data_IF_768447125834
#
_entry.id   IF_768447125834
#
_cell.length_a   1.000
_cell.length_b   1.000
_cell.length_c   1.000
_cell.angle_alpha   90.00
_cell.angle_beta   90.00
_cell.angle_gamma   90.00
#
_symmetry.space_group_name_H-M   'P 1'
#
loop_
_entity.id
_entity.type
_entity.pdbx_description
1 polymer ?
#
# COMPACT_ATOMS: atom_id res chain seq x y z
N UNK A 1 9.49 4.42 22.33
CA UNK A 1 10.54 3.75 22.60
C UNK A 1 9.50 2.49 23.62
N UNK A 2 9.94 0.87 23.11
CA UNK A 2 8.83 0.07 23.65
C UNK A 2 10.30 -0.99 23.57
N UNK A 3 9.94 -1.63 24.89
CA UNK A 3 10.79 -2.88 25.45
C UNK A 3 9.72 -4.13 26.12
N UNK A 4 9.83 -5.24 25.66
CA UNK A 4 9.30 -6.37 25.92
C UNK A 4 10.38 -7.75 27.27
N UNK A 5 9.32 -8.24 27.76
CA UNK A 5 10.59 -9.41 28.38
C UNK A 5 11.11 -10.63 27.50
N UNK A 6 10.04 -10.53 25.99
CA UNK A 6 10.60 -11.10 25.27
C UNK A 6 11.79 -10.71 24.16
N UNK A 7 12.35 -9.53 24.65
CA UNK A 7 13.54 -9.23 23.98
C UNK A 7 13.34 -8.77 22.72
N UNK A 8 11.64 -8.10 22.34
CA UNK A 8 11.20 -7.14 21.66
C UNK A 8 11.67 -5.73 21.90
N UNK A 9 12.60 -4.93 20.83
CA UNK A 9 12.56 -3.68 21.33
C UNK A 9 12.35 -2.93 19.86
N UNK A 10 11.56 -1.66 20.47
CA UNK A 10 10.95 -0.72 19.40
C UNK A 10 11.06 0.73 19.45
N UNK A 11 11.51 1.28 18.04
CA UNK A 11 11.60 2.94 18.52
C UNK A 11 10.96 3.59 17.32
N UNK A 12 10.27 4.10 17.89
CA UNK A 12 9.43 5.23 16.96
C UNK A 12 9.59 6.94 17.26
N UNK A 13 10.30 7.47 15.94
CA UNK A 13 9.95 8.73 15.89
C UNK A 13 9.45 9.57 14.32
N UNK A 14 8.69 10.18 15.54
CA UNK A 14 7.90 11.53 14.11
C UNK A 14 7.98 12.70 14.01
N UNK A 15 8.51 13.31 13.01
CA UNK A 15 8.56 15.11 13.09
C UNK A 15 7.65 15.39 11.99
N UNK A 16 7.25 16.93 12.21
CA UNK A 16 7.24 17.32 10.83
C UNK A 16 7.38 18.55 11.06
N UNK A 17 7.85 19.61 10.23
CA UNK A 17 9.02 20.48 10.28
C UNK A 17 7.92 21.54 9.22
N UNK A 18 7.92 22.65 9.42
CA UNK A 18 7.28 23.74 8.65
C UNK A 18 8.37 24.66 8.14
N UNK A 19 8.85 24.49 6.82
CA UNK A 19 9.79 25.08 6.18
C UNK A 19 9.32 26.50 5.79
N UNK A 20 8.31 27.00 5.44
CA UNK A 20 7.47 27.89 5.16
C UNK A 20 6.16 27.96 5.47
N UNK A 21 5.95 28.93 5.08
CA UNK A 21 4.11 29.02 5.00
C UNK A 21 3.34 28.63 3.88
N UNK A 22 4.23 28.27 3.29
CA UNK A 22 3.54 26.90 2.41
C UNK A 22 4.54 25.32 2.36
N UNK A 23 5.76 25.15 2.45
CA UNK A 23 6.13 24.12 2.35
C UNK A 23 6.25 23.65 3.95
N UNK A 24 6.08 22.01 4.19
CA UNK A 24 6.34 21.12 4.96
C UNK A 24 6.92 20.03 5.05
N UNK A 25 7.43 19.76 5.46
CA UNK A 25 7.83 18.28 5.26
C UNK A 25 7.74 17.08 6.91
N UNK A 26 7.14 16.20 6.61
CA UNK A 26 7.40 15.07 8.20
C UNK A 26 8.32 13.61 7.50
N UNK A 27 9.14 13.31 8.61
CA UNK A 27 9.45 12.30 8.70
C UNK A 27 8.62 11.16 9.52
N UNK A 28 9.07 10.15 9.43
CA UNK A 28 8.66 8.99 10.34
C UNK A 28 9.98 7.87 10.29
N UNK A 29 10.23 7.36 11.20
CA UNK A 29 11.23 6.19 11.32
C UNK A 29 10.46 5.34 12.19
N UNK A 30 10.66 4.33 12.13
CA UNK A 30 10.51 2.96 12.87
C UNK A 30 11.59 1.84 12.94
N UNK A 31 12.05 1.55 13.93
CA UNK A 31 12.76 -0.13 13.96
C UNK A 31 12.28 -0.74 14.80
N UNK A 32 12.28 -1.98 14.95
CA UNK A 32 12.18 -3.31 15.61
C UNK A 32 13.06 -3.98 15.67
N UNK A 33 13.30 -4.83 16.48
CA UNK A 33 13.99 -5.97 16.90
C UNK A 33 13.74 -6.84 17.61
N UNK A 34 13.11 -8.26 17.45
CA UNK A 34 12.89 -9.42 18.42
C UNK A 34 14.25 -10.23 18.34
N UNK A 35 15.02 -9.99 19.00
CA UNK A 35 16.30 -11.22 18.64
C UNK A 35 16.22 -12.44 19.23
N UNK A 36 15.26 -12.65 20.14
CA UNK A 36 15.08 -14.08 20.71
C UNK A 36 13.62 -14.95 20.48
N UNK A 37 14.29 -16.46 19.49
CA UNK A 37 13.13 -17.57 19.26
C UNK A 37 12.65 -18.10 21.18
N UNK A 38 11.18 -18.05 21.01
CA UNK A 38 10.57 -18.24 22.00
C UNK A 38 9.61 -19.36 21.73
N UNK A 39 9.66 -20.57 22.99
CA UNK A 39 9.12 -21.62 22.36
C UNK A 39 8.51 -21.86 24.00
N UNK A 40 7.32 -21.87 24.14
CA UNK A 40 6.74 -21.45 25.80
C UNK A 40 5.78 -22.46 25.60
N UNK A 41 5.62 -23.38 25.24
CA UNK A 41 4.95 -24.48 24.34
C UNK A 41 5.45 -25.93 24.67
N UNK A 42 6.75 -25.79 24.13
CA UNK A 42 8.07 -26.77 24.66
C UNK A 42 7.79 -27.78 22.78
N UNK A 43 6.94 -27.52 22.12
CA UNK A 43 7.20 -28.36 21.28
C UNK A 43 8.19 -27.66 19.60
N UNK A 44 9.43 -27.91 20.29
CA UNK A 44 10.50 -27.58 19.44
C UNK A 44 10.27 -26.26 18.42
N UNK A 45 9.48 -25.53 18.26
CA UNK A 45 9.29 -24.55 17.18
C UNK A 45 8.89 -22.90 17.60
N UNK A 46 9.33 -22.14 17.20
CA UNK A 46 9.47 -20.68 17.80
C UNK A 46 8.72 -20.20 17.40
N UNK A 47 7.37 -20.17 18.76
CA UNK A 47 6.22 -18.90 18.81
C UNK A 47 6.13 -17.77 17.59
N UNK A 48 7.27 -17.27 18.11
CA UNK A 48 7.16 -15.91 17.57
C UNK A 48 8.67 -15.41 16.62
N UNK A 49 8.17 -14.90 15.44
CA UNK A 49 9.56 -15.03 15.05
C UNK A 49 10.67 -13.88 15.33
N UNK A 50 11.81 -14.44 14.96
CA UNK A 50 12.94 -13.15 15.13
C UNK A 50 12.62 -12.06 14.29
N UNK A 51 12.64 -10.86 14.29
CA UNK A 51 12.45 -9.73 13.20
C UNK A 51 13.61 -8.55 13.65
N UNK A 52 13.95 -8.11 12.46
CA UNK A 52 14.59 -6.67 11.98
C UNK A 52 14.16 -6.50 10.90
N UNK A 53 13.89 -4.83 11.76
CA UNK A 53 12.53 -4.39 10.58
C UNK A 53 13.12 -2.53 10.84
N UNK A 54 13.58 -2.17 9.84
CA UNK A 54 13.60 -0.55 9.60
C UNK A 54 12.55 0.19 8.70
N UNK A 55 11.98 0.67 8.92
CA UNK A 55 11.12 1.46 8.14
C UNK A 55 11.21 2.99 8.09
N UNK A 56 11.41 3.54 7.56
CA UNK A 56 11.91 4.91 7.35
C UNK A 56 10.54 5.56 6.34
N UNK A 57 10.22 6.51 6.12
CA UNK A 57 9.02 7.52 5.40
C UNK A 57 9.04 8.89 5.77
N UNK A 58 9.50 9.42 4.36
CA UNK A 58 9.39 10.87 4.11
C UNK A 58 8.31 11.52 2.95
N UNK A 59 7.69 12.76 3.92
CA UNK A 59 7.06 13.30 3.00
C UNK A 59 7.37 14.77 2.95
N UNK A 60 7.01 15.10 1.56
CA UNK A 60 7.03 16.73 1.23
C UNK A 60 5.71 17.04 0.68
N UNK A 61 4.88 18.59 1.23
CA UNK A 61 3.78 19.07 1.13
C UNK A 61 3.84 20.79 0.92
N UNK A 62 3.49 21.12 -0.39
CA UNK A 62 3.61 22.35 -0.54
C UNK A 62 2.20 22.75 -0.79
N UNK A 63 1.26 23.90 0.07
CA UNK A 63 -0.02 24.08 -0.17
C UNK A 63 0.22 25.89 -0.89
N UNK A 64 -0.08 25.82 -1.63
CA UNK A 64 -0.23 27.46 -2.51
C UNK A 64 -1.69 27.49 -2.44
N UNK A 65 -1.96 28.79 -3.14
CA UNK A 65 -3.12 29.44 -3.54
C UNK A 65 -4.15 28.92 -4.42
N UNK A 66 -3.24 28.17 -5.41
CA UNK A 66 -3.89 27.33 -7.06
C UNK A 66 -3.15 25.65 -6.85
N UNK A 67 -2.32 26.03 -6.64
CA UNK A 67 -1.48 24.50 -6.60
C UNK A 67 -0.99 23.89 -5.21
N UNK A 68 -1.71 22.75 -5.19
CA UNK A 68 -1.28 21.54 -3.82
C UNK A 68 -0.20 20.72 -4.59
N UNK A 69 0.76 20.36 -3.55
CA UNK A 69 1.57 19.82 -4.08
C UNK A 69 1.91 18.98 -2.97
N UNK A 70 2.20 17.16 -3.00
CA UNK A 70 2.69 16.22 -1.95
C UNK A 70 3.75 15.67 -2.84
N UNK A 71 4.97 14.85 -2.30
CA UNK A 71 5.87 14.10 -2.41
C UNK A 71 6.15 13.49 -1.18
N UNK A 72 6.45 11.57 -1.53
CA UNK A 72 7.14 10.85 -0.74
C UNK A 72 7.60 9.84 -1.06
N UNK A 73 8.92 9.18 -0.17
CA UNK A 73 9.46 8.06 -0.33
C UNK A 73 9.39 7.28 0.81
N UNK A 74 9.18 6.48 0.41
CA UNK A 74 9.19 4.85 1.68
C UNK A 74 10.23 4.19 1.77
N UNK A 75 11.02 3.42 2.55
CA UNK A 75 11.70 2.91 2.43
C UNK A 75 11.52 1.57 3.12
N UNK A 76 11.15 0.06 3.17
CA UNK A 76 11.54 -0.90 4.27
C UNK A 76 12.34 -2.38 3.78
N UNK A 77 13.29 -2.08 5.01
CA UNK A 77 14.14 -3.30 4.85
C UNK A 77 13.55 -4.43 6.17
N UNK A 78 13.13 -5.54 5.59
CA UNK A 78 13.08 -6.42 7.11
C UNK A 78 13.51 -7.67 6.98
N UNK A 79 13.72 -8.17 7.70
CA UNK A 79 14.24 -9.60 7.94
C UNK A 79 13.33 -10.67 9.23
N UNK A 80 12.54 -11.96 8.68
CA UNK A 80 12.13 -12.31 9.42
C UNK A 80 12.46 -13.85 9.56
N UNK A 81 12.48 -14.64 10.85
CA UNK A 81 13.52 -15.68 11.18
C UNK A 81 13.04 -16.67 12.10
N UNK A 82 11.83 -17.66 11.90
CA UNK A 82 11.75 -18.70 12.99
C UNK A 82 11.78 -20.36 12.19
N UNK A 83 10.74 -21.07 12.44
CA UNK A 83 11.02 -22.51 12.53
C UNK A 83 11.39 -23.32 13.99
N UNK A 84 12.12 -24.93 13.76
CA UNK A 84 12.33 -25.25 14.96
C UNK A 84 13.46 -24.70 15.76
N UNK A 85 13.37 -24.74 17.05
CA UNK A 85 14.38 -24.45 18.09
C UNK A 85 14.43 -25.41 19.16
N UNK A 86 15.99 -25.66 19.26
CA UNK A 86 15.99 -27.07 19.56
C UNK A 86 16.41 -26.95 21.71
N UNK A 87 15.47 -27.66 21.80
CA UNK A 87 15.78 -28.20 23.13
C UNK A 87 17.08 -28.98 23.60
N UNK A 88 17.59 -27.82 24.93
CA UNK A 88 18.65 -28.43 25.56
C UNK A 88 20.13 -28.01 24.81
N UNK A 89 20.89 -28.50 25.20
CA UNK A 89 22.42 -28.51 24.64
C UNK A 89 22.63 -29.57 23.23
N UNK A 90 21.85 -30.23 22.74
CA UNK A 90 22.11 -30.87 21.50
C UNK A 90 21.65 -29.90 20.19
N UNK A 91 22.77 -29.95 19.31
CA UNK A 91 21.84 -29.06 17.91
C UNK A 91 21.46 -30.23 17.41
N UNK A 92 20.02 -29.29 16.92
CA UNK A 92 19.30 -29.85 15.93
C UNK A 92 19.86 -30.33 14.46
N UNK A 93 19.93 -31.59 13.85
CA UNK A 93 20.55 -32.04 12.13
C UNK A 93 19.50 -31.66 11.72
N UNK A 94 19.77 -30.68 10.49
CA UNK A 94 19.18 -30.10 9.71
C UNK A 94 17.82 -29.38 10.29
N UNK A 95 17.55 -28.20 10.98
CA UNK A 95 16.34 -28.19 11.47
C UNK A 95 15.09 -27.45 10.30
N UNK A 96 13.90 -27.29 10.77
CA UNK A 96 13.04 -26.51 9.87
C UNK A 96 13.56 -25.20 10.33
N UNK A 97 13.64 -24.74 8.61
CA UNK A 97 13.86 -23.35 9.19
C UNK A 97 12.81 -22.08 8.06
N UNK A 98 12.61 -21.32 8.59
CA UNK A 98 11.64 -20.43 7.77
C UNK A 98 12.23 -18.95 8.34
N UNK A 99 12.76 -18.54 6.66
CA UNK A 99 13.39 -17.07 6.62
C UNK A 99 12.84 -16.43 5.60
N UNK A 100 12.34 -14.97 5.90
CA UNK A 100 11.80 -14.39 4.51
C UNK A 100 12.63 -12.73 4.97
N UNK A 101 13.25 -12.65 3.92
CA UNK A 101 13.65 -10.98 3.84
C UNK A 101 13.16 -10.35 2.79
N UNK A 102 12.66 -8.72 2.89
CA UNK A 102 11.99 -8.01 2.42
C UNK A 102 12.30 -6.55 2.07
N UNK A 103 12.82 -6.51 1.03
CA UNK A 103 13.19 -5.29 0.78
C UNK A 103 12.09 -4.41 -0.42
N UNK A 104 11.61 -3.05 0.05
CA UNK A 104 9.91 -2.24 -0.61
C UNK A 104 10.19 -0.80 -0.41
N UNK A 105 10.61 -0.19 -1.69
CA UNK A 105 10.82 1.30 -1.95
C UNK A 105 9.74 1.39 -2.61
N UNK A 106 9.05 2.84 -2.21
CA UNK A 106 7.59 3.75 -2.38
C UNK A 106 8.05 5.21 -2.95
N UNK A 107 7.30 5.55 -3.73
CA UNK A 107 7.68 6.97 -4.20
C UNK A 107 6.02 7.32 -4.77
N UNK A 108 5.87 8.22 -3.97
CA UNK A 108 4.47 8.93 -4.94
C UNK A 108 4.96 10.55 -5.07
N UNK A 109 3.87 10.94 -6.33
CA UNK A 109 3.69 12.67 -6.28
C UNK A 109 1.89 12.45 -6.13
N UNK A 110 1.60 13.81 -5.39
CA UNK A 110 0.38 14.14 -6.28
C UNK A 110 0.48 15.75 -6.28
N UNK A 111 -0.26 16.15 -6.95
CA UNK A 111 -0.25 17.57 -7.92
C UNK A 111 -1.28 17.74 -8.45
N UNK A 112 -2.18 19.07 -8.02
CA UNK A 112 -3.54 19.48 -7.74
C UNK A 112 -3.61 20.93 -8.42
N UNK A 113 -4.19 21.46 -9.43
CA UNK A 113 -4.41 22.90 -9.83
C UNK A 113 -5.77 23.29 -9.77
N UNK A 114 -5.70 24.31 -8.97
CA UNK A 114 -7.40 24.33 -8.94
C UNK A 114 -7.81 25.76 -9.80
N UNK A 115 -8.22 25.44 -10.90
CA UNK A 115 -8.89 26.48 -11.89
C UNK A 115 -9.52 27.96 -11.43
N UNK A 116 -10.79 26.83 -10.32
CA UNK A 116 -11.77 28.20 -10.14
C UNK A 116 -11.90 27.49 -8.79
N UNK A 117 -11.53 28.33 -7.93
CA UNK A 117 -12.04 27.99 -6.38
C UNK A 117 -14.15 27.95 -6.32
N UNK A 118 -14.63 28.99 -7.09
CA UNK A 118 -16.47 29.19 -6.72
C UNK A 118 -17.03 27.90 -7.07
N UNK A 119 -15.96 26.95 -8.00
CA UNK A 119 -17.01 26.05 -8.80
C UNK A 119 -15.76 24.73 -8.70
N UNK A 120 -15.15 24.83 -7.56
CA UNK A 120 -14.17 23.48 -6.99
C UNK A 120 -13.67 22.87 -8.32
N UNK A 121 -13.47 23.67 -9.10
CA UNK A 121 -12.77 23.59 -10.96
C UNK A 121 -11.43 22.90 -10.43
N UNK A 122 -10.77 21.65 -10.36
CA UNK A 122 -9.65 21.02 -10.41
C UNK A 122 -9.22 20.14 -11.23
N UNK A 123 -7.68 20.20 -11.26
CA UNK A 123 -7.18 18.75 -12.08
C UNK A 123 -6.26 17.88 -10.91
N UNK A 124 -6.29 16.85 -10.67
CA UNK A 124 -5.16 16.29 -9.80
C UNK A 124 -4.60 15.39 -10.43
N UNK A 125 -3.08 14.94 -10.66
CA UNK A 125 -2.76 13.95 -11.40
C UNK A 125 -1.67 13.33 -10.06
N UNK A 126 -2.08 12.32 -9.78
CA UNK A 126 -1.29 11.46 -8.63
C UNK A 126 -0.26 10.20 -9.43
N UNK A 127 0.50 9.95 -9.57
CA UNK A 127 1.65 9.53 -9.71
C UNK A 127 2.14 8.46 -8.16
N UNK A 128 2.11 7.35 -8.65
CA UNK A 128 2.88 6.14 -7.53
C UNK A 128 3.48 5.10 -7.81
N UNK A 129 4.71 4.45 -7.41
CA UNK A 129 5.67 3.55 -7.77
C UNK A 129 5.87 2.76 -7.37
N UNK A 130 6.50 1.21 -6.85
CA UNK A 130 7.09 0.32 -5.82
C UNK A 130 8.13 -0.47 -6.25
N UNK A 131 8.98 -0.52 -5.71
CA UNK A 131 10.06 -2.08 -5.63
C UNK A 131 9.57 -2.76 -4.76
N UNK A 132 9.45 -3.91 -4.86
CA UNK A 132 9.30 -5.00 -3.59
C UNK A 132 9.95 -6.02 -4.48
N UNK A 133 10.70 -6.34 -3.50
CA UNK A 133 11.69 -7.99 -3.24
C UNK A 133 11.22 -8.48 -2.33
N UNK A 134 11.02 -10.11 -2.22
CA UNK A 134 11.10 -10.87 -1.58
C UNK A 134 12.16 -12.03 -1.68
N UNK A 135 12.66 -12.48 -0.58
CA UNK A 135 13.26 -13.51 -0.38
C UNK A 135 12.59 -14.71 0.51
N UNK A 136 12.25 -15.43 0.17
CA UNK A 136 11.88 -16.44 0.94
C UNK A 136 12.12 -18.39 1.36
N UNK A 137 12.23 -18.61 2.34
CA UNK A 137 12.54 -19.88 2.53
C UNK A 137 11.91 -21.06 3.68
N UNK A 138 10.80 -21.71 3.53
CA UNK A 138 9.92 -22.55 4.05
C UNK A 138 10.99 -23.95 4.20
N UNK A 139 11.40 -24.35 5.17
CA UNK A 139 12.72 -25.32 5.09
C UNK A 139 13.18 -25.72 4.04
N UNK A 140 12.73 -26.55 2.78
CA UNK A 140 13.24 -26.67 1.42
C UNK A 140 12.90 -25.76 0.15
N UNK A 141 11.15 -25.40 0.72
CA UNK A 141 10.64 -24.47 -0.43
C UNK A 141 11.31 -23.17 -0.32
N UNK A 142 11.21 -22.90 -1.69
CA UNK A 142 12.23 -21.34 -1.98
C UNK A 142 10.44 -20.56 -2.80
N UNK A 143 10.33 -19.59 -2.43
CA UNK A 143 9.47 -18.60 -2.97
C UNK A 143 10.34 -16.85 -3.49
N UNK A 144 10.85 -16.92 -3.88
CA UNK A 144 11.44 -15.52 -4.43
C UNK A 144 10.82 -14.62 -5.24
N UNK A 145 10.32 -13.59 -4.89
CA UNK A 145 9.51 -12.80 -6.35
C UNK A 145 10.05 -11.30 -5.94
N UNK A 146 10.34 -10.48 -6.93
CA UNK A 146 10.77 -9.22 -7.54
C UNK A 146 9.49 -8.69 -8.20
N UNK A 147 8.63 -7.83 -7.56
CA UNK A 147 7.88 -7.12 -8.01
C UNK A 147 7.51 -5.69 -7.85
N UNK A 148 7.28 -5.24 -9.34
CA UNK A 148 7.30 -3.67 -9.74
C UNK A 148 5.74 -3.43 -10.00
N UNK A 149 5.05 -2.04 -9.48
CA UNK A 149 4.24 -1.61 -9.50
C UNK A 149 4.85 -0.11 -10.16
N UNK A 150 3.61 0.55 -10.78
CA UNK A 150 3.44 1.95 -11.46
C UNK A 150 1.75 2.00 -11.31
N UNK A 151 1.95 3.26 -10.52
CA UNK A 151 0.39 3.84 -10.86
C UNK A 151 0.15 5.17 -11.44
N UNK A 152 -0.86 5.94 -11.98
CA UNK A 152 -1.12 7.07 -12.55
C UNK A 152 -2.85 7.11 -13.01
N UNK A 153 -2.74 8.46 -12.22
CA UNK A 153 -4.30 8.60 -11.86
C UNK A 153 -4.31 10.30 -11.99
N UNK A 154 -5.37 10.57 -13.23
CA UNK A 154 -5.90 11.93 -13.46
C UNK A 154 -7.23 12.12 -13.15
N UNK A 155 -7.43 12.97 -12.19
CA UNK A 155 -8.54 13.28 -11.65
C UNK A 155 -9.51 14.96 -12.20
N UNK A 156 -10.29 14.85 -12.58
CA UNK A 156 -10.98 16.00 -13.14
C UNK A 156 -12.18 16.34 -12.10
N UNK A 157 -12.50 17.46 -11.48
CA UNK A 157 -14.11 17.61 -10.49
C UNK A 157 -14.16 19.13 -10.82
N UNK A 158 -15.73 19.51 -10.54
CA UNK A 158 -15.90 20.78 -10.99
C UNK A 158 -17.32 20.60 -10.67
N UNK A 159 -17.73 22.07 -9.59
CA UNK A 159 -19.23 21.86 -9.64
C UNK A 159 -20.06 22.76 -10.79
N UNK A 160 -20.58 21.96 -11.27
CA UNK A 160 -21.95 22.80 -12.51
C UNK A 160 -22.85 23.62 -12.17
N UNK A 161 -23.26 23.08 -10.48
CA UNK A 161 -24.26 24.51 -9.70
C UNK A 161 -23.94 24.15 -8.18
N UNK A 162 -24.73 24.55 -7.40
CA UNK A 162 -24.22 24.63 -6.27
C UNK A 162 -25.05 23.29 -5.83
N UNK A 163 -25.84 22.53 -6.52
CA UNK A 163 -26.17 21.19 -6.45
C UNK A 163 -25.80 19.93 -7.40
N UNK A 164 -24.83 20.60 -8.07
CA UNK A 164 -24.38 19.53 -9.12
C UNK A 164 -23.28 19.64 -9.78
N UNK A 165 -22.26 18.12 -8.85
CA UNK A 165 -20.91 17.92 -9.55
C UNK A 165 -20.27 17.04 -10.27
N UNK A 166 -19.71 17.32 -11.00
CA UNK A 166 -19.10 16.16 -12.07
C UNK A 166 -17.76 15.71 -11.59
N UNK A 167 -17.65 14.48 -11.67
CA UNK A 167 -16.11 14.27 -11.37
C UNK A 167 -15.20 13.24 -12.40
N UNK A 168 -14.66 13.42 -13.04
CA UNK A 168 -14.27 12.33 -13.96
C UNK A 168 -12.70 12.12 -14.24
N UNK A 169 -12.25 10.81 -14.54
CA UNK A 169 -10.43 10.68 -14.52
C UNK A 169 -10.21 9.40 -15.34
N UNK A 170 -9.02 9.37 -15.71
CA UNK A 170 -8.09 8.09 -16.07
C UNK A 170 -7.25 7.30 -15.24
N UNK A 171 -7.17 6.04 -15.34
CA UNK A 171 -6.26 5.33 -14.41
C UNK A 171 -5.09 4.84 -15.11
N UNK A 172 -4.18 4.47 -14.52
CA UNK A 172 -3.12 3.30 -15.43
C UNK A 172 -2.53 2.53 -14.40
N UNK A 173 -2.78 1.58 -14.34
CA UNK A 173 -2.11 0.38 -13.06
C UNK A 173 -1.32 -0.47 -14.08
N UNK A 174 -0.01 -0.95 -13.64
CA UNK A 174 1.14 -1.68 -14.46
C UNK A 174 1.94 -2.49 -12.91
N UNK A 175 1.69 -4.02 -12.98
CA UNK A 175 2.04 -4.53 -12.04
C UNK A 175 3.17 -5.73 -12.72
N UNK A 176 4.31 -6.19 -12.42
CA UNK A 176 4.83 -7.00 -12.98
C UNK A 176 5.23 -8.11 -11.70
N UNK A 177 5.57 -9.40 -11.98
CA UNK A 177 6.26 -10.12 -10.89
C UNK A 177 7.08 -11.34 -11.55
N UNK A 178 8.59 -11.14 -11.30
CA UNK A 178 9.35 -12.04 -11.59
C UNK A 178 9.17 -12.81 -10.59
N UNK A 179 9.02 -14.35 -10.73
CA UNK A 179 8.91 -15.18 -9.32
C UNK A 179 10.19 -16.54 -9.71
N UNK A 180 10.38 -16.94 -9.02
CA UNK A 180 11.28 -17.95 -8.92
C UNK A 180 10.87 -18.80 -7.57
N UNK A 181 10.67 -20.10 -7.98
CA UNK A 181 9.93 -20.78 -6.55
C UNK A 181 10.34 -22.24 -6.85
N UNK A 182 10.40 -22.86 -5.52
CA UNK A 182 10.58 -24.32 -5.90
C UNK A 182 9.48 -25.05 -4.56
N UNK A 183 8.15 -25.35 -5.15
CA UNK A 183 7.27 -25.75 -4.16
C UNK A 183 7.22 -27.08 -3.18
N UNK A 184 8.26 -27.44 -4.05
CA UNK A 184 8.56 -29.24 -3.60
C UNK A 184 9.50 -29.24 -2.44
N UNK A 185 9.42 -30.21 -1.56
CA UNK A 185 10.21 -30.26 -0.40
C UNK A 185 11.57 -31.35 -1.23
N UNK A 186 11.92 -32.04 -2.31
CA UNK A 186 12.73 -32.18 -2.95
C UNK A 186 13.80 -31.09 -3.21
N UNK A 187 15.02 -30.91 -2.87
CA UNK A 187 15.65 -30.16 -2.95
C UNK A 187 16.63 -29.93 -4.44
N UNK A 188 16.66 -31.47 -5.16
CA UNK A 188 17.26 -31.72 -6.25
C UNK A 188 16.20 -30.74 -7.30
N UNK A 189 14.85 -30.69 -6.75
CA UNK A 189 14.23 -30.14 -8.33
C UNK A 189 14.40 -28.63 -8.57
N UNK A 190 14.71 -28.61 -10.15
CA UNK A 190 15.22 -27.20 -10.47
C UNK A 190 13.84 -25.57 -9.50
N UNK A 191 14.35 -24.58 -9.64
CA UNK A 191 13.35 -23.47 -9.46
C UNK A 191 12.74 -23.50 -10.68
N UNK A 192 11.14 -23.64 -10.99
CA UNK A 192 10.48 -22.80 -11.19
C UNK A 192 10.72 -21.31 -11.79
N UNK A 193 10.79 -20.83 -12.84
CA UNK A 193 10.94 -19.02 -13.25
C UNK A 193 9.40 -18.98 -13.61
N UNK A 194 8.85 -17.76 -13.52
CA UNK A 194 7.66 -17.37 -14.04
C UNK A 194 7.84 -15.80 -13.89
N UNK A 195 7.67 -15.58 -15.06
CA UNK A 195 6.96 -13.86 -15.15
C UNK A 195 5.28 -13.84 -15.65
N UNK A 196 5.03 -12.45 -14.99
CA UNK A 196 3.74 -12.60 -15.02
C UNK A 196 3.48 -10.52 -15.22
N UNK A 197 3.05 -9.69 -16.05
CA UNK A 197 2.99 -8.60 -15.96
C UNK A 197 1.15 -8.21 -16.06
N UNK A 198 0.57 -7.32 -15.75
CA UNK A 198 -0.52 -6.70 -16.01
C UNK A 198 -0.52 -5.29 -16.32
N UNK A 199 -1.42 -5.02 -17.19
CA UNK A 199 -1.73 -3.24 -17.69
C UNK A 199 -3.01 -3.12 -17.45
N UNK A 200 -3.39 -2.12 -16.77
CA UNK A 200 -4.84 -1.58 -16.58
C UNK A 200 -5.59 -0.18 -16.84
N UNK A 201 -5.30 0.01 -17.76
CA UNK A 201 -5.89 1.62 -17.97
C UNK A 201 -7.29 1.60 -17.70
N UNK A 202 -8.26 2.42 -17.63
CA UNK A 202 -9.46 2.73 -16.82
C UNK A 202 -9.79 4.21 -16.84
N UNK A 203 -11.21 4.59 -17.44
CA UNK A 203 -11.93 6.10 -17.22
C UNK A 203 -12.77 5.65 -16.44
N UNK A 204 -13.38 6.93 -15.82
CA UNK A 204 -14.48 7.01 -15.10
C UNK A 204 -15.27 8.13 -15.69
N UNK A 205 -16.54 8.43 -15.49
CA UNK A 205 -17.38 9.68 -15.04
C UNK A 205 -18.08 9.15 -13.97
N UNK A 206 -18.69 10.28 -13.15
CA UNK A 206 -19.63 10.19 -12.09
C UNK A 206 -20.34 11.43 -11.48
N UNK A 207 -21.53 11.54 -11.89
CA UNK A 207 -22.31 12.75 -11.55
C UNK A 207 -22.91 12.58 -10.03
N UNK A 208 -23.08 13.54 -9.73
CA UNK A 208 -23.66 13.79 -8.11
C UNK A 208 -24.86 15.22 -8.05
N UNK A 209 -25.74 14.54 -7.56
CA UNK A 209 -26.62 15.38 -7.36
C UNK A 209 -26.69 16.11 -5.97
N UNK A 210 -26.89 16.96 -4.86
CA UNK A 210 -27.16 17.45 -4.01
C UNK A 210 -28.24 18.57 -3.77
N UNK A 211 -29.38 17.98 -3.27
CA UNK A 211 -30.51 18.67 -2.35
C UNK A 211 -30.37 18.34 -0.99
N UNK A 212 -29.47 20.32 -1.11
CA UNK A 212 -29.56 20.50 0.63
C UNK A 212 -29.39 19.38 1.69
N UNK A 213 -28.32 18.43 1.95
CA UNK A 213 -27.77 17.35 1.90
C UNK A 213 -28.94 16.18 2.46
N UNK A 214 -30.48 17.37 1.95
CA UNK A 214 -31.25 16.14 2.38
C UNK A 214 -31.84 14.83 1.44
N UNK A 215 -31.46 14.86 0.05
CA UNK A 215 -31.37 14.31 -0.68
C UNK A 215 -29.57 14.10 -1.52
N UNK A 216 -29.08 13.10 -1.49
CA UNK A 216 -27.96 13.05 -2.17
C UNK A 216 -28.08 11.71 -3.27
N UNK A 217 -27.81 12.19 -5.02
CA UNK A 217 -28.26 10.93 -5.81
C UNK A 217 -26.43 11.17 -6.38
N UNK A 218 -25.99 10.12 -6.64
CA UNK A 218 -24.81 9.73 -7.33
C UNK A 218 -24.93 8.67 -8.26
N UNK A 219 -24.53 8.90 -9.24
CA UNK A 219 -24.40 7.79 -10.46
C UNK A 219 -23.15 7.94 -11.00
N UNK A 220 -22.45 6.63 -11.71
CA UNK A 220 -21.45 6.60 -12.34
C UNK A 220 -20.88 5.51 -13.26
N UNK A 221 -20.39 5.81 -13.88
CA UNK A 221 -19.82 4.40 -14.76
C UNK A 221 -17.99 4.62 -14.36
N UNK A 222 -17.88 3.13 -14.77
CA UNK A 222 -16.47 3.25 -14.68
C UNK A 222 -15.95 2.10 -15.87
N UNK A 223 -15.21 2.63 -16.96
CA UNK A 223 -14.70 1.00 -18.04
C UNK A 223 -13.04 0.98 -17.59
N UNK A 224 -12.80 -0.40 -17.41
CA UNK A 224 -11.46 -0.61 -17.64
C UNK A 224 -10.74 -1.82 -18.57
N UNK A 225 -9.86 -1.93 -18.85
CA UNK A 225 -9.25 -2.62 -19.48
C UNK A 225 -7.92 -3.92 -19.29
N UNK A 226 -8.37 -4.68 -18.81
CA UNK A 226 -6.89 -5.79 -18.20
C UNK A 226 -6.41 -6.32 -19.20
N UNK A 227 -4.99 -6.00 -19.34
CA UNK A 227 -3.92 -6.82 -20.32
C UNK A 227 -3.99 -8.54 -20.21
N UNK A 228 -4.94 -9.16 -19.21
CA UNK A 228 -4.89 -10.44 -19.26
C UNK A 228 -6.08 -10.45 -18.54
N UNK A 229 -7.31 -10.04 -18.71
CA UNK A 229 -9.08 -10.59 -18.51
C UNK A 229 -9.76 -9.83 -19.20
N UNK A 230 -8.96 -8.79 -20.30
CA UNK A 230 -9.64 -8.11 -20.83
C UNK A 230 -10.91 -6.89 -20.71
N UNK A 231 -11.94 -6.43 -21.26
CA UNK A 231 -12.61 -5.16 -21.04
C UNK A 231 -13.92 -5.53 -19.73
N UNK A 232 -14.10 -4.97 -18.77
CA UNK A 232 -15.13 -5.06 -17.96
C UNK A 232 -15.24 -3.19 -17.37
N UNK A 233 -16.64 -3.42 -16.94
CA UNK A 233 -17.51 -2.34 -16.96
C UNK A 233 -18.34 -2.19 -15.75
N UNK A 234 -17.89 -1.13 -14.62
CA UNK A 234 -18.34 -0.67 -13.43
C UNK A 234 -19.44 0.17 -13.33
N UNK A 235 -20.72 -0.09 -13.14
CA UNK A 235 -21.72 0.81 -12.56
C UNK A 235 -21.36 1.45 -10.98
N UNK A 236 -22.19 2.58 -10.57
CA UNK A 236 -22.13 2.62 -9.44
C UNK A 236 -23.64 3.50 -9.14
N UNK A 237 -23.71 3.44 -8.10
CA UNK A 237 -25.22 3.73 -7.83
C UNK A 237 -25.12 4.15 -6.44
N UNK A 238 -25.64 5.60 -5.56
CA UNK A 238 -25.71 5.38 -4.18
C UNK A 238 -26.98 6.82 -3.79
N UNK A 239 -27.42 6.29 -3.19
CA UNK A 239 -29.00 7.58 -2.70
C UNK A 239 -28.43 7.04 -1.03
N UNK A 240 -28.66 9.41 -0.92
CA UNK A 240 -28.66 8.92 0.67
C UNK A 240 -29.90 9.73 0.69
N UNK A 241 -30.97 9.90 1.48
CA UNK A 241 -31.85 10.31 2.04
C UNK A 241 -32.17 10.47 3.33
N UNK A 242 -31.82 12.01 3.94
CA UNK A 242 -32.14 12.08 5.29
C UNK A 242 -33.45 13.14 5.57
N UNK A 243 -34.24 12.51 4.94
CA UNK A 243 -35.87 12.99 6.00
C UNK A 243 -36.04 14.18 7.18
N UNK A 244 -35.02 13.94 8.29
CA UNK A 244 -35.03 14.87 8.69
C UNK A 244 -33.25 14.49 9.69
N UNK A 245 -32.75 15.44 10.78
CA UNK A 245 -31.61 15.13 11.64
C UNK A 245 -31.09 14.02 12.52
N UNK A 246 -32.72 13.13 12.40
CA UNK A 246 -31.91 11.82 13.10
C UNK A 246 -32.17 10.57 12.49
N UNK A 247 -32.70 10.92 11.32
CA UNK A 247 -32.82 9.49 10.24
C UNK A 247 -32.53 9.50 8.97
N UNK A 248 -31.41 8.97 8.82
CA UNK A 248 -30.28 8.75 7.51
C UNK A 248 -30.46 7.31 7.10
N UNK A 249 -30.97 7.83 5.54
CA UNK A 249 -31.13 6.22 4.51
C UNK A 249 -29.29 6.21 3.86
N UNK A 250 -29.16 5.11 3.32
CA UNK A 250 -28.17 4.70 2.66
C UNK A 250 -28.41 3.26 2.16
#
# INVERSE_FOLDING_TARGET
LFASSTNRYEANADATVKLSKRWSTSLLAHYENETKAHDSNDDGFADIPRVEQYNLWNRWAYMGDRYVFQAGIKVLTEDRNSGQVGHGKMPLTDPYKISIGTDRYEAFTKNAYIFNKEKNTNLALILSGSLHKQDALYGRKIYDVDQHNAYASLLFETELTKRQSLSAGLSFNYDSYDQHYRLDNDAAQPLTKKFTKEAVPGAYVQYTYNWDDKLVLMGGIRGDHSSEYGYFVTPRFHVKYNPNEYVHFR
#
